data_IF_521866608544
#
_entry.id   IF_521866608544
#
_cell.length_a   1.000
_cell.length_b   1.000
_cell.length_c   1.000
_cell.angle_alpha   90.00
_cell.angle_beta   90.00
_cell.angle_gamma   90.00
#
_symmetry.space_group_name_H-M   'P 1'
#
loop_
_entity.id
_entity.type
_entity.pdbx_description
1 polymer ?
#
# COMPACT_ATOMS: atom_id res chain seq x y z
N UNK A 1 -23.72 -18.49 17.68
CA UNK A 1 -23.55 -17.43 16.65
C UNK A 1 -22.38 -16.31 17.07
N UNK A 2 -20.92 -16.90 16.56
CA UNK A 2 -19.72 -15.96 17.65
C UNK A 2 -19.85 -14.39 16.01
N UNK A 3 -19.98 -13.65 16.97
CA UNK A 3 -19.55 -12.36 16.15
C UNK A 3 -18.21 -11.95 15.86
N UNK A 4 -17.73 -12.49 15.19
CA UNK A 4 -16.09 -11.93 14.73
C UNK A 4 -16.45 -10.26 14.94
N UNK A 5 -15.77 -9.82 15.76
CA UNK A 5 -15.12 -8.22 16.25
C UNK A 5 -14.35 -8.27 15.12
N UNK A 6 -14.59 -7.88 13.72
CA UNK A 6 -13.89 -7.01 12.88
C UNK A 6 -13.25 -5.57 14.05
N UNK A 7 -12.18 -5.64 14.29
CA UNK A 7 -11.74 -4.39 14.97
C UNK A 7 -10.98 -3.48 13.45
N UNK A 8 -11.76 -2.19 13.84
CA UNK A 8 -11.66 -1.29 12.82
C UNK A 8 -10.62 -0.17 13.55
N UNK A 9 -9.43 -0.57 12.97
CA UNK A 9 -8.23 -0.20 13.19
C UNK A 9 -8.77 1.51 13.19
N UNK A 10 -8.88 2.69 13.88
CA UNK A 10 -8.77 3.75 14.20
C UNK A 10 -7.61 4.08 12.63
N UNK A 11 -8.42 4.67 11.45
CA UNK A 11 -7.34 5.72 10.74
C UNK A 11 -7.35 6.33 11.44
N UNK A 12 -5.92 6.89 11.90
CA UNK A 12 -5.35 8.19 12.49
C UNK A 12 -5.74 9.16 11.69
N UNK A 13 -6.42 9.87 12.50
CA UNK A 13 -6.85 11.19 11.70
C UNK A 13 -5.02 11.87 11.87
N UNK A 14 -5.11 11.74 10.67
CA UNK A 14 -3.32 12.69 10.93
C UNK A 14 -4.29 14.42 10.41
N UNK A 15 -4.03 15.33 11.44
CA UNK A 15 -4.40 16.23 11.67
C UNK A 15 -4.39 17.35 9.97
N UNK A 16 -5.28 17.92 9.70
CA UNK A 16 -5.01 18.73 8.88
C UNK A 16 -5.30 18.02 7.39
N UNK A 17 -5.49 16.99 7.30
CA UNK A 17 -6.02 16.14 6.26
C UNK A 17 -7.54 15.92 5.85
N UNK A 18 -7.55 16.14 4.60
CA UNK A 18 -8.98 15.88 3.90
C UNK A 18 -9.89 14.62 4.06
N UNK A 19 -10.89 14.61 3.81
CA UNK A 19 -12.07 13.38 3.40
C UNK A 19 -11.22 12.77 2.43
N UNK A 20 -11.33 14.25 1.23
CA UNK A 20 -10.70 13.47 -0.22
C UNK A 20 -9.85 12.93 -0.01
N UNK A 21 -8.84 13.39 1.00
CA UNK A 21 -7.73 12.56 0.82
C UNK A 21 -7.87 10.92 1.04
N UNK A 22 -8.40 10.57 2.51
CA UNK A 22 -8.66 9.52 3.06
C UNK A 22 -9.37 8.62 2.07
N UNK A 23 -9.94 9.16 1.24
CA UNK A 23 -10.90 8.32 0.41
C UNK A 23 -10.12 7.56 -0.94
N UNK A 24 -9.16 9.16 -1.46
CA UNK A 24 -8.31 8.28 -2.53
C UNK A 24 -7.40 7.56 -2.37
N UNK A 25 -6.94 7.43 -0.89
CA UNK A 25 -6.24 6.00 -0.03
C UNK A 25 -6.74 4.71 -0.14
N UNK A 26 -8.16 4.94 0.23
CA UNK A 26 -9.02 3.85 0.20
C UNK A 26 -8.91 3.05 -0.80
N UNK A 27 -9.23 4.26 -2.22
CA UNK A 27 -9.35 4.04 -3.59
C UNK A 27 -8.34 2.90 -4.00
N UNK A 28 -7.12 3.64 -3.40
CA UNK A 28 -5.57 2.74 -3.68
C UNK A 28 -5.73 1.67 -3.50
N UNK A 29 -5.86 1.56 -1.61
CA UNK A 29 -5.52 0.25 -1.23
C UNK A 29 -6.49 -1.07 -1.72
N UNK A 30 -8.09 -0.54 -2.55
CA UNK A 30 -8.82 -1.38 -2.83
C UNK A 30 -8.20 -1.97 -4.54
N UNK A 31 -7.74 -0.89 -5.33
CA UNK A 31 -6.90 -1.29 -6.57
C UNK A 31 -6.03 -2.01 -5.95
N UNK A 32 -5.08 -1.50 -4.99
CA UNK A 32 -4.07 -2.72 -4.99
C UNK A 32 -4.78 -4.20 -4.52
N UNK A 33 -5.58 -3.84 -4.01
CA UNK A 33 -5.91 -5.89 -3.57
C UNK A 33 -6.51 -6.25 -4.75
N UNK A 34 -7.42 -5.98 -5.66
CA UNK A 34 -7.40 -6.17 -7.13
C UNK A 34 -6.69 -6.73 -8.10
N UNK A 35 -5.92 -5.53 -8.17
CA UNK A 35 -4.28 -6.12 -8.69
C UNK A 35 -3.93 -7.58 -8.11
N UNK A 36 -3.34 -7.77 -6.71
CA UNK A 36 -2.85 -8.96 -6.28
C UNK A 36 -3.89 -10.58 -6.17
N UNK A 37 -5.14 -10.13 -6.29
CA UNK A 37 -6.31 -11.08 -6.36
C UNK A 37 -5.99 -11.49 -8.26
N UNK A 38 -5.47 -10.50 -8.61
CA UNK A 38 -5.42 -11.13 -10.44
C UNK A 38 -3.97 -11.56 -10.54
N UNK A 39 -3.30 -11.03 -9.83
CA UNK A 39 -1.82 -11.57 -9.91
C UNK A 39 -1.25 -12.00 -8.11
N UNK A 40 -1.34 -12.94 -8.14
CA UNK A 40 -1.09 -13.09 -6.51
C UNK A 40 0.49 -13.16 -6.09
N UNK A 41 1.31 -12.85 -6.82
CA UNK A 41 2.72 -12.82 -6.96
C UNK A 41 3.50 -11.45 -6.77
N UNK A 42 2.26 -10.49 -6.84
CA UNK A 42 2.68 -9.00 -6.78
C UNK A 42 2.99 -8.30 -5.72
N UNK A 43 2.78 -9.55 -4.41
CA UNK A 43 3.36 -8.69 -3.12
C UNK A 43 4.45 -9.26 -2.42
N UNK A 44 5.01 -10.37 -3.58
CA UNK A 44 5.65 -11.78 -3.01
C UNK A 44 7.26 -10.90 -2.42
N UNK A 45 7.65 -9.56 -3.17
CA UNK A 45 8.70 -8.74 -2.00
C UNK A 45 7.73 -8.02 -0.42
N UNK A 46 6.80 -8.11 -0.50
CA UNK A 46 6.77 -7.39 0.90
C UNK A 46 7.14 -8.44 2.00
N UNK A 47 7.85 -8.06 3.01
CA UNK A 47 8.02 -8.81 3.92
C UNK A 47 6.87 -9.35 4.79
N UNK A 48 7.40 -10.62 4.98
CA UNK A 48 5.66 -10.85 6.20
C UNK A 48 5.46 -10.27 7.45
N UNK A 49 4.04 -10.25 7.60
CA UNK A 49 3.37 -9.74 9.07
C UNK A 49 3.86 -7.73 8.69
N UNK A 50 4.01 -7.47 7.60
CA UNK A 50 4.74 -6.06 7.85
C UNK A 50 2.82 -5.23 7.52
N UNK A 51 2.85 -3.86 8.15
CA UNK A 51 2.09 -3.00 7.70
C UNK A 51 2.42 -1.87 5.85
N UNK A 52 2.00 -2.05 5.67
CA UNK A 52 1.71 -1.09 4.18
C UNK A 52 1.37 -0.19 4.61
N UNK A 53 2.40 0.80 3.79
CA UNK A 53 2.23 2.83 3.67
C UNK A 53 2.53 2.74 2.18
N UNK A 54 1.04 3.08 1.59
CA UNK A 54 1.03 2.96 0.17
C UNK A 54 1.71 4.43 -0.61
N UNK A 55 2.37 4.85 -1.33
CA UNK A 55 2.76 5.41 -1.48
C UNK A 55 3.20 5.81 -3.22
N UNK A 56 1.79 6.47 -3.87
CA UNK A 56 1.37 6.58 -5.14
C UNK A 56 2.91 7.76 -5.60
N UNK A 57 3.23 7.47 -6.41
CA UNK A 57 4.16 8.35 -7.54
C UNK A 57 3.29 9.59 -7.98
N UNK A 58 1.90 9.44 -8.63
CA UNK A 58 0.96 10.03 -9.40
C UNK A 58 0.08 11.45 -8.68
N UNK A 59 -0.16 10.96 -7.39
CA UNK A 59 -0.57 11.76 -6.43
C UNK A 59 0.01 12.34 -5.05
N UNK A 60 0.76 13.14 -4.99
CA UNK A 60 2.13 13.78 -3.90
C UNK A 60 0.83 14.24 -2.61
N UNK A 61 -0.06 14.53 -2.78
CA UNK A 61 -0.96 14.52 -1.59
C UNK A 61 -1.73 13.19 -0.97
N UNK A 62 -1.54 12.22 -1.24
CA UNK A 62 -1.98 11.04 -1.04
C UNK A 62 -0.79 10.43 -0.36
N UNK A 63 0.59 10.86 -0.95
CA UNK A 63 1.50 10.38 -0.89
C UNK A 63 2.10 11.21 0.69
N UNK A 64 1.82 12.29 0.94
CA UNK A 64 2.36 12.93 2.06
C UNK A 64 1.50 12.10 2.98
N UNK A 65 0.45 12.30 2.78
CA UNK A 65 -0.37 11.60 3.90
C UNK A 65 0.08 9.93 3.97
N UNK A 66 0.43 9.46 3.22
CA UNK A 66 0.49 7.79 3.42
C UNK A 66 2.21 7.38 4.06
N UNK A 67 3.07 8.89 3.77
CA UNK A 67 4.54 9.00 4.82
C UNK A 67 4.16 9.17 5.72
N UNK A 68 3.03 10.49 6.22
CA UNK A 68 3.20 10.63 7.48
C UNK A 68 2.76 9.52 8.39
N UNK A 69 1.51 8.96 8.21
CA UNK A 69 0.76 7.54 8.84
C UNK A 69 2.44 6.23 9.15
N UNK A 70 2.74 6.49 7.59
CA UNK A 70 3.87 4.71 7.97
C UNK A 70 4.37 5.49 8.98
N UNK A 71 5.39 6.78 9.24
CA UNK A 71 6.31 6.94 9.77
C UNK A 71 5.43 7.16 11.10
N UNK A 72 4.27 7.40 11.75
CA UNK A 72 3.61 7.53 12.86
C UNK A 72 3.71 5.93 13.18
N UNK A 73 3.36 5.07 12.59
CA UNK A 73 3.61 3.67 12.67
C UNK A 73 4.58 3.12 13.04
N UNK A 74 5.79 3.27 11.77
CA UNK A 74 6.94 2.77 12.82
C UNK A 74 7.74 3.97 13.84
N UNK A 75 7.02 5.10 14.15
CA UNK A 75 7.40 5.67 15.95
C UNK A 75 6.64 4.88 16.77
N UNK A 76 5.73 4.04 16.65
CA UNK A 76 4.90 3.29 17.70
C UNK A 76 5.76 1.76 17.39
N UNK A 77 6.49 1.66 16.84
CA UNK A 77 7.46 0.19 16.83
C UNK A 77 6.70 -1.03 16.08
N UNK A 78 5.82 -0.42 14.78
CA UNK A 78 4.93 -1.15 14.18
C UNK A 78 6.34 -1.58 13.09
N UNK A 79 6.35 -2.95 12.61
CA UNK A 79 7.11 -3.23 11.04
C UNK A 79 6.30 -2.34 10.14
N UNK A 80 6.86 -1.45 9.13
CA UNK A 80 5.88 -0.61 8.17
C UNK A 80 6.82 -0.81 7.34
N UNK A 81 6.54 -1.24 5.54
CA UNK A 81 6.78 -1.61 4.69
C UNK A 81 6.09 -0.27 3.53
N UNK A 82 7.28 0.94 3.11
CA UNK A 82 6.81 1.74 2.49
C UNK A 82 6.73 1.60 0.73
N UNK A 83 6.04 1.25 -0.03
CA UNK A 83 5.64 0.75 -1.08
C UNK A 83 5.17 1.74 -2.33
N UNK A 84 6.30 2.13 -3.03
CA UNK A 84 5.88 3.04 -3.75
C UNK A 84 5.19 2.32 -4.91
N UNK A 85 4.21 2.57 -5.66
CA UNK A 85 2.99 2.51 -6.60
C UNK A 85 2.65 3.63 -7.70
N UNK A 86 2.57 3.16 -8.86
CA UNK A 86 1.81 4.22 -9.95
C UNK A 86 0.43 3.58 -10.52
N UNK A 87 -0.90 4.74 -10.48
CA UNK A 87 -1.48 4.13 -10.97
C UNK A 87 -1.55 5.15 -12.71
N UNK A 88 -2.17 3.82 -13.13
CA UNK A 88 -2.06 4.29 -14.55
C UNK A 88 -3.88 5.37 -15.13
N UNK A 89 -3.94 5.73 -15.82
CA UNK A 89 -5.24 6.20 -16.51
C UNK A 89 -6.12 5.05 -16.50
N UNK A 90 -6.22 3.80 -16.95
CA UNK A 90 -7.10 2.94 -16.73
C UNK A 90 -7.49 2.40 -15.16
N UNK A 91 -6.33 2.76 -14.47
CA UNK A 91 -6.70 2.51 -13.01
C UNK A 91 -5.48 1.26 -12.89
N UNK A 92 -4.64 0.87 -13.19
CA UNK A 92 -3.93 -0.03 -13.03
C UNK A 92 -2.56 0.03 -12.34
N UNK A 93 -2.03 -0.72 -11.67
CA UNK A 93 -1.01 -0.45 -10.46
C UNK A 93 0.05 -1.24 -10.82
N UNK A 94 0.99 0.07 -10.96
CA UNK A 94 2.28 -1.04 -10.73
C UNK A 94 3.51 -0.72 -9.99
N UNK A 95 3.96 -1.32 -9.31
CA UNK A 95 4.52 -1.96 -8.28
C UNK A 95 6.10 -1.30 -8.81
N UNK A 96 7.15 -0.25 -7.63
CA UNK A 96 8.23 0.25 -7.82
C UNK A 96 8.83 -0.77 -7.06
N UNK A 97 9.85 -1.74 -7.40
CA UNK A 97 10.61 -2.57 -6.49
C UNK A 97 11.93 -1.88 -6.41
N UNK A 98 12.03 -1.95 -5.33
CA UNK A 98 13.81 -1.19 -5.29
C UNK A 98 14.71 -2.57 -5.83
N UNK A 99 15.64 -2.27 -6.38
CA UNK A 99 16.64 -3.11 -7.43
C UNK A 99 16.81 -4.04 -6.51
N UNK A 100 17.29 -4.30 -5.41
CA UNK A 100 17.56 -5.43 -4.39
C UNK A 100 16.87 -6.55 -4.43
N UNK A 101 15.10 -6.15 -4.45
CA UNK A 101 14.04 -6.76 -4.19
C UNK A 101 13.10 -7.26 -5.37
N UNK A 102 14.05 -6.87 -6.73
CA UNK A 102 13.07 -7.37 -7.69
C UNK A 102 12.54 -9.05 -8.06
N UNK A 103 11.92 -9.49 -7.69
CA UNK A 103 11.86 -11.05 -7.96
C UNK A 103 12.29 -11.61 -9.20
N UNK A 104 13.02 -12.67 -8.77
CA UNK A 104 13.80 -13.40 -10.15
C UNK A 104 13.19 -13.40 -11.39
N UNK A 105 13.55 -12.56 -12.55
CA UNK A 105 13.09 -12.42 -13.83
C UNK A 105 12.37 -14.08 -13.76
N UNK A 106 11.58 -14.35 -14.08
CA UNK A 106 11.90 -15.56 -14.61
C UNK A 106 12.62 -15.87 -16.48
N UNK A 107 13.59 -16.73 -16.01
CA UNK A 107 14.54 -16.66 -16.63
C UNK A 107 13.86 -17.85 -17.74
N UNK A 108 12.62 -17.97 -18.33
CA UNK A 108 11.78 -18.85 -19.10
C UNK A 108 11.18 -18.04 -20.29
N UNK A 109 12.27 -17.43 -21.38
CA UNK A 109 11.63 -17.72 -22.80
C UNK A 109 13.32 -16.91 -23.25
N UNK A 110 13.86 -18.16 -23.26
CA UNK A 110 14.98 -18.49 -24.73
C UNK A 110 14.43 -19.41 -25.44
#
# INVERSE_FOLDING_TARGET
MSTKHVSSLPIEKVEGVSEAVIDRQIDLFIALMHADIADPTMLDGVPNRASLALIPDDDPEVADYALQAGWAGVKRGKNVYFLHLTRDADGAITIKWPADMLPPLDRDNQ
#
